data_IF_247333944109
#
_entry.id   IF_247333944109
#
_cell.length_a   1.000
_cell.length_b   1.000
_cell.length_c   1.000
_cell.angle_alpha   90.00
_cell.angle_beta   90.00
_cell.angle_gamma   90.00
#
_symmetry.space_group_name_H-M   'P 1'
#
loop_
_entity.id
_entity.type
_entity.pdbx_description
1 polymer ?
#
# COMPACT_ATOMS: atom_id res chain seq x y z
N UNK A 1 4.05 -18.45 -37.86
CA UNK A 1 5.63 -18.13 -37.43
C UNK A 1 5.52 -19.82 -37.14
N UNK A 2 6.88 -20.47 -37.15
CA UNK A 2 7.87 -22.05 -37.15
C UNK A 2 8.03 -21.71 -35.57
N UNK A 3 7.85 -22.88 -34.91
CA UNK A 3 7.98 -22.63 -33.11
C UNK A 3 9.86 -21.90 -32.84
N UNK A 4 10.41 -22.61 -33.87
CA UNK A 4 11.61 -22.14 -33.78
C UNK A 4 12.02 -20.56 -33.38
N UNK A 5 11.48 -19.81 -34.17
CA UNK A 5 11.46 -18.25 -34.46
C UNK A 5 10.52 -17.79 -33.50
N UNK A 6 9.55 -18.53 -32.83
CA UNK A 6 9.14 -17.42 -31.86
C UNK A 6 9.61 -17.97 -30.39
N UNK A 7 9.94 -18.88 -30.27
CA UNK A 7 11.14 -19.21 -29.36
C UNK A 7 12.14 -18.15 -29.31
N UNK A 8 13.06 -17.77 -30.12
CA UNK A 8 13.93 -17.24 -30.70
C UNK A 8 13.58 -15.74 -30.47
N UNK A 9 12.69 -15.55 -30.88
CA UNK A 9 12.38 -13.94 -30.99
C UNK A 9 11.51 -13.00 -29.66
N UNK A 10 10.51 -13.69 -29.21
CA UNK A 10 9.78 -13.69 -27.92
C UNK A 10 10.71 -13.64 -26.19
N UNK A 11 11.02 -15.67 -26.68
CA UNK A 11 11.71 -15.69 -25.25
C UNK A 11 13.27 -15.32 -25.01
N UNK A 12 13.61 -15.69 -25.83
CA UNK A 12 14.84 -15.40 -26.22
C UNK A 12 15.58 -13.50 -26.43
N UNK A 13 14.76 -13.15 -27.45
CA UNK A 13 15.05 -11.61 -27.51
C UNK A 13 14.37 -11.18 -26.69
N UNK A 14 13.05 -10.93 -27.12
CA UNK A 14 12.07 -10.23 -26.20
C UNK A 14 12.05 -10.10 -24.58
N UNK A 15 11.87 -11.15 -24.02
CA UNK A 15 11.81 -11.53 -22.53
C UNK A 15 13.15 -11.05 -22.15
N UNK A 16 14.41 -11.83 -22.59
CA UNK A 16 15.67 -11.59 -21.80
C UNK A 16 16.05 -9.74 -21.75
N UNK A 17 15.57 -9.58 -23.08
CA UNK A 17 16.38 -7.78 -22.86
C UNK A 17 15.62 -6.89 -21.61
N UNK A 18 13.64 -7.41 -21.89
CA UNK A 18 12.98 -6.96 -20.59
C UNK A 18 13.21 -6.74 -19.37
N UNK A 19 13.90 -7.97 -18.71
CA UNK A 19 14.50 -8.74 -17.45
C UNK A 19 15.23 -8.04 -17.37
N UNK A 20 16.50 -7.87 -18.10
CA UNK A 20 17.46 -7.18 -17.70
C UNK A 20 17.42 -5.73 -17.61
N UNK A 21 16.73 -5.21 -18.63
CA UNK A 21 16.31 -3.46 -18.36
C UNK A 21 15.74 -3.47 -17.03
N UNK A 22 14.52 -4.29 -16.60
CA UNK A 22 13.88 -4.31 -15.56
C UNK A 22 14.88 -4.23 -14.15
N UNK A 23 15.79 -5.08 -14.07
CA UNK A 23 16.72 -5.43 -13.07
C UNK A 23 17.84 -4.16 -13.29
N UNK A 24 17.90 -3.16 -14.51
CA UNK A 24 19.32 -2.20 -14.62
C UNK A 24 18.71 -0.90 -13.98
N UNK A 25 17.17 -0.89 -13.70
CA UNK A 25 16.17 0.00 -13.63
C UNK A 25 16.02 -0.25 -11.74
N UNK A 26 16.52 -1.52 -11.22
CA UNK A 26 16.40 -1.47 -9.64
C UNK A 26 17.88 -0.75 -8.91
N UNK A 27 17.59 -1.10 -7.52
CA UNK A 27 18.61 -0.80 -6.80
C UNK A 27 19.94 -1.68 -7.38
N UNK A 28 21.03 -0.97 -6.79
CA UNK A 28 22.45 -1.48 -6.83
C UNK A 28 22.20 -3.02 -6.14
N UNK A 29 22.01 -2.94 -4.78
CA UNK A 29 21.81 -4.20 -4.36
C UNK A 29 21.08 -5.05 -5.00
N UNK A 30 19.75 -5.15 -5.51
CA UNK A 30 19.42 -5.96 -6.64
C UNK A 30 20.08 -6.62 -7.59
N UNK A 31 20.89 -5.65 -8.72
CA UNK A 31 21.62 -5.32 -9.83
C UNK A 31 23.11 -6.11 -9.69
N UNK A 32 23.40 -6.34 -8.11
CA UNK A 32 24.71 -6.95 -8.08
C UNK A 32 24.84 -8.41 -7.32
N UNK A 33 23.56 -8.61 -7.24
CA UNK A 33 23.58 -9.87 -6.65
C UNK A 33 23.02 -11.32 -7.56
N UNK A 34 22.57 -12.44 -6.72
CA UNK A 34 22.73 -13.89 -7.54
C UNK A 34 21.54 -13.71 -8.60
N UNK A 35 21.14 -14.62 -9.73
CA UNK A 35 19.76 -14.77 -10.10
C UNK A 35 18.87 -14.79 -9.11
N UNK A 36 19.28 -15.72 -7.84
CA UNK A 36 17.77 -15.41 -7.15
C UNK A 36 17.50 -14.55 -6.48
N UNK A 37 18.25 -13.38 -6.47
CA UNK A 37 17.79 -12.35 -5.93
C UNK A 37 17.19 -11.58 -6.88
N UNK A 38 17.52 -11.65 -7.76
CA UNK A 38 17.01 -11.29 -9.55
C UNK A 38 15.63 -11.72 -9.24
N UNK A 39 15.02 -13.08 -9.47
CA UNK A 39 14.17 -13.88 -9.52
C UNK A 39 12.79 -13.37 -8.26
N UNK A 40 13.61 -12.92 -6.84
CA UNK A 40 12.42 -12.39 -6.25
C UNK A 40 12.13 -10.83 -6.38
N UNK A 41 12.96 -10.20 -6.75
CA UNK A 41 13.17 -9.06 -7.40
C UNK A 41 11.85 -8.43 -8.29
N UNK A 42 11.55 -9.71 -9.19
CA UNK A 42 10.80 -9.54 -10.58
C UNK A 42 9.70 -9.74 -10.13
N UNK A 43 9.47 -10.42 -8.34
CA UNK A 43 8.06 -10.27 -7.98
C UNK A 43 7.22 -8.80 -7.71
N UNK A 44 8.24 -7.48 -7.17
CA UNK A 44 8.32 -6.46 -7.14
C UNK A 44 7.08 -5.77 -8.57
N UNK A 45 7.46 -6.28 -9.84
CA UNK A 45 7.08 -5.63 -10.85
C UNK A 45 5.79 -6.94 -11.51
N UNK A 46 5.60 -8.15 -11.17
CA UNK A 46 4.14 -9.03 -11.18
C UNK A 46 3.71 -8.74 -10.00
N UNK A 47 3.55 -8.39 -9.10
CA UNK A 47 2.68 -8.11 -7.87
C UNK A 47 2.40 -6.78 -8.25
N UNK A 48 2.96 -5.49 -8.82
CA UNK A 48 2.51 -4.00 -8.93
C UNK A 48 1.97 -4.29 -10.19
N UNK A 49 0.61 -3.29 -10.01
CA UNK A 49 0.35 -2.39 -11.94
C UNK A 49 -0.67 -1.64 -10.99
N UNK A 50 -0.84 -1.25 -11.96
CA UNK A 50 -2.29 0.10 -12.46
C UNK A 50 -3.22 -0.53 -12.83
N UNK A 51 -4.10 -0.88 -11.77
CA UNK A 51 -5.59 -1.57 -12.04
C UNK A 51 -6.93 -0.63 -12.00
N UNK A 52 -7.58 -0.53 -13.31
CA UNK A 52 -9.33 0.05 -13.06
C UNK A 52 -9.78 -0.58 -11.89
N UNK A 53 -9.75 -1.93 -12.13
CA UNK A 53 -11.01 -2.28 -10.86
C UNK A 53 -10.58 -2.34 -9.25
N UNK A 54 -9.74 -1.85 -8.80
CA UNK A 54 -8.63 -2.22 -7.80
C UNK A 54 -8.01 -0.59 -7.57
N UNK A 55 -8.43 0.58 -7.74
CA UNK A 55 -7.73 1.41 -7.68
C UNK A 55 -7.46 2.04 -6.07
N UNK A 56 -6.57 2.70 -5.45
CA UNK A 56 -6.45 3.17 -4.47
C UNK A 56 -6.73 4.75 -4.21
N UNK A 57 -7.82 4.83 -3.11
CA UNK A 57 -8.53 6.18 -2.98
C UNK A 57 -7.53 7.06 -3.49
N UNK A 58 -7.86 8.11 -3.78
CA UNK A 58 -7.09 9.55 -4.15
C UNK A 58 -6.09 10.05 -3.11
N UNK A 59 -4.99 10.40 -3.05
CA UNK A 59 -3.93 11.09 -2.73
C UNK A 59 -4.66 12.59 -2.85
N UNK A 60 -3.79 13.25 -1.76
CA UNK A 60 -4.31 14.77 -1.73
C UNK A 60 -3.98 15.50 -2.45
N UNK A 61 -4.49 16.17 -2.99
CA UNK A 61 -4.18 17.09 -4.04
C UNK A 61 -2.81 18.38 -3.61
N UNK A 62 -2.89 18.58 -2.38
CA UNK A 62 -1.75 19.77 -1.78
C UNK A 62 -0.48 18.59 -1.72
N UNK A 63 -0.31 16.90 -1.95
CA UNK A 63 0.87 16.86 -1.94
C UNK A 63 2.36 17.09 -2.52
N UNK A 64 3.52 16.90 -1.72
CA UNK A 64 4.51 17.26 -2.85
C UNK A 64 4.86 16.45 -3.69
N UNK A 65 5.53 17.08 -4.26
CA UNK A 65 6.25 16.49 -5.79
C UNK A 65 7.19 15.19 -5.50
N UNK A 66 7.43 14.27 -6.18
CA UNK A 66 6.76 13.85 -7.10
C UNK A 66 5.17 13.87 -7.20
N UNK A 67 4.53 14.29 -8.04
CA UNK A 67 2.97 13.69 -7.77
C UNK A 67 2.24 12.53 -8.93
N UNK A 68 1.63 11.41 -8.98
CA UNK A 68 1.08 10.76 -9.76
C UNK A 68 -0.24 11.40 -10.93
N UNK A 69 0.48 10.59 -11.82
CA UNK A 69 0.16 11.41 -13.16
C UNK A 69 -1.45 11.03 -13.09
N UNK A 70 -2.37 11.85 -13.49
CA UNK A 70 -3.65 12.23 -13.95
C UNK A 70 -3.74 12.02 -15.17
N UNK A 71 -4.97 11.11 -15.20
CA UNK A 71 -5.78 10.33 -16.44
C UNK A 71 -7.36 10.61 -16.01
N UNK A 72 -8.27 11.00 -17.40
CA UNK A 72 -9.65 11.16 -17.28
C UNK A 72 -9.87 10.11 -17.78
N UNK A 73 -10.71 9.54 -16.78
CA UNK A 73 -11.61 8.16 -17.30
C UNK A 73 -12.18 8.40 -18.47
N UNK A 74 -12.22 7.53 -19.62
CA UNK A 74 -13.35 7.69 -20.98
C UNK A 74 -14.71 7.60 -20.92
N UNK A 75 -14.78 6.48 -19.49
CA UNK A 75 -16.07 6.41 -19.38
C UNK A 75 -16.47 6.71 -18.62
N UNK A 76 -16.27 6.77 -16.99
CA UNK A 76 -16.85 8.05 -16.03
C UNK A 76 -16.72 9.49 -16.29
N UNK A 77 -15.54 9.61 -16.89
CA UNK A 77 -15.10 11.49 -17.03
C UNK A 77 -14.72 11.96 -15.79
N UNK A 78 -14.24 10.67 -15.21
CA UNK A 78 -14.05 11.33 -13.13
C UNK A 78 -12.18 11.46 -14.08
N UNK A 79 -11.47 12.16 -13.40
CA UNK A 79 -10.13 12.65 -12.91
C UNK A 79 -9.44 11.55 -12.11
N UNK A 80 -8.44 10.58 -12.60
CA UNK A 80 -8.22 9.62 -11.55
C UNK A 80 -6.50 9.47 -11.36
N UNK A 81 -5.97 9.49 -10.56
CA UNK A 81 -4.47 9.13 -10.09
C UNK A 81 -3.99 8.07 -10.58
N UNK A 82 -3.05 7.69 -11.23
CA UNK A 82 -2.94 6.47 -11.75
C UNK A 82 -1.47 5.80 -10.63
N UNK A 83 -1.82 5.51 -9.57
CA UNK A 83 -1.13 5.38 -8.39
C UNK A 83 -1.19 3.51 -8.53
N UNK A 84 0.17 2.82 -8.86
CA UNK A 84 0.30 1.44 -9.13
C UNK A 84 -0.51 0.85 -7.61
N UNK A 85 -0.80 -0.53 -7.07
CA UNK A 85 -0.75 -0.95 -6.48
C UNK A 85 -0.39 -2.22 -6.26
N UNK A 86 -0.52 -2.69 -4.87
CA UNK A 86 0.43 -4.14 -5.09
C UNK A 86 -0.63 -5.58 -4.71
N UNK A 87 -0.83 -6.18 -5.68
CA UNK A 87 -1.77 -7.71 -5.35
C UNK A 87 -1.63 -7.87 -4.16
N UNK A 88 -2.06 -8.69 -3.53
CA UNK A 88 -1.61 -9.50 -2.24
C UNK A 88 -1.02 -10.79 -2.71
N UNK A 89 -1.33 -11.67 -4.49
CA UNK A 89 -0.61 -12.23 -4.47
C UNK A 89 -1.92 -12.97 -6.10
N UNK A 90 -1.55 -13.38 -6.86
CA UNK A 90 -2.43 -14.54 -7.98
C UNK A 90 -2.34 -15.97 -7.68
N UNK A 91 -3.71 -16.55 -8.29
CA UNK A 91 -4.14 -15.43 -9.06
C UNK A 91 -5.74 -15.31 -8.21
N UNK A 92 -5.76 -15.35 -7.15
CA UNK A 92 -7.18 -15.37 -6.62
C UNK A 92 -7.62 -13.89 -5.77
N UNK A 93 -6.25 -13.09 -5.46
CA UNK A 93 -6.01 -11.50 -5.01
C UNK A 93 -5.13 -10.92 -5.53
N UNK A 94 -5.82 -11.00 -6.79
CA UNK A 94 -5.24 -9.53 -7.66
C UNK A 94 -6.06 -8.58 -8.37
N UNK A 95 -7.51 -8.73 -8.02
CA UNK A 95 -8.56 -7.47 -8.50
C UNK A 95 -9.73 -7.68 -7.35
N UNK A 96 -9.85 -6.65 -7.93
CA UNK A 96 -11.59 -5.89 -7.25
C UNK A 96 -11.44 -5.68 -5.77
N UNK A 97 -12.21 -5.74 -4.79
CA UNK A 97 -11.72 -5.21 -2.97
C UNK A 97 -10.57 -6.28 -2.99
N UNK A 98 -10.05 -7.43 -3.30
CA UNK A 98 -9.08 -8.15 -2.88
C UNK A 98 -8.02 -8.25 -2.90
N UNK A 99 -7.76 -7.06 -3.81
CA UNK A 99 -6.21 -6.96 -4.49
C UNK A 99 -5.17 -6.46 -3.30
N UNK A 100 -5.67 -5.20 -2.62
CA UNK A 100 -4.97 -4.78 -1.61
C UNK A 100 -5.29 -5.15 0.05
N UNK A 101 -4.31 -5.42 0.62
CA UNK A 101 -4.77 -5.25 2.10
C UNK A 101 -3.38 -5.00 2.74
N UNK A 102 -3.65 -4.48 3.75
CA UNK A 102 -2.26 -2.98 4.56
C UNK A 102 -1.41 -4.10 5.08
N UNK A 103 -2.10 -5.05 5.75
CA UNK A 103 -0.58 -5.65 6.54
C UNK A 103 0.06 -6.88 5.66
N UNK A 104 -0.35 -7.04 4.02
CA UNK A 104 0.16 -8.17 3.59
C UNK A 104 0.99 -7.11 2.42
N UNK A 105 0.23 -5.81 2.08
CA UNK A 105 1.12 -4.25 1.54
C UNK A 105 2.85 -4.33 2.38
N UNK A 106 2.06 -3.84 3.62
CA UNK A 106 3.36 -3.26 4.37
C UNK A 106 4.50 -4.23 5.13
N UNK A 107 3.99 -5.58 5.16
CA UNK A 107 5.08 -6.44 5.55
C UNK A 107 6.08 -6.63 4.33
N UNK A 108 5.17 -6.30 2.94
CA UNK A 108 5.77 -6.62 1.51
C UNK A 108 6.46 -5.56 0.95
N UNK A 109 6.57 -4.67 1.35
CA UNK A 109 6.47 -2.91 1.19
C UNK A 109 8.08 -2.33 1.04
N UNK A 110 9.10 -3.00 2.04
CA UNK A 110 10.52 -3.42 2.72
C UNK A 110 11.08 -4.29 1.16
N UNK A 111 10.57 -5.09 1.03
CA UNK A 111 11.04 -6.27 0.10
C UNK A 111 11.06 -5.70 -1.64
N UNK A 112 9.76 -5.46 -1.53
CA UNK A 112 9.39 -5.50 -3.09
C UNK A 112 9.69 -3.69 -3.51
N UNK A 113 9.03 -3.23 -2.85
CA UNK A 113 9.68 -1.29 -3.28
C UNK A 113 10.80 -0.92 -2.73
N UNK A 114 11.42 -0.94 -1.55
CA UNK A 114 12.53 -0.26 -1.10
C UNK A 114 13.76 -0.84 -1.13
N UNK A 115 13.80 -2.18 -1.08
CA UNK A 115 15.43 -2.78 -1.61
C UNK A 115 15.27 -3.18 -3.36
N UNK A 116 13.83 -3.07 -3.83
CA UNK A 116 14.51 -3.01 -5.43
C UNK A 116 14.42 -1.31 -5.67
N UNK A 117 14.67 -0.33 -5.00
CA UNK A 117 14.60 1.40 -5.08
C UNK A 117 13.23 2.04 -5.82
N UNK A 118 11.96 1.34 -5.99
CA UNK A 118 10.97 1.76 -6.05
C UNK A 118 10.65 2.17 -5.08
N UNK A 119 11.17 4.07 -4.73
CA UNK A 119 10.48 4.52 -3.66
C UNK A 119 9.13 5.60 -3.75
N UNK A 120 8.84 5.38 -5.25
CA UNK A 120 7.58 6.28 -5.56
C UNK A 120 6.54 5.89 -5.16
N UNK A 121 6.66 4.47 -5.46
CA UNK A 121 5.55 3.37 -5.59
C UNK A 121 5.15 3.04 -4.33
N UNK A 122 6.28 3.06 -3.30
CA UNK A 122 6.08 2.79 -1.74
C UNK A 122 5.69 3.90 -1.11
N UNK A 123 5.81 5.56 -1.92
CA UNK A 123 5.02 6.85 -1.13
C UNK A 123 3.38 6.40 -0.94
N UNK A 124 3.22 5.67 -2.60
CA UNK A 124 1.78 6.17 -2.63
C UNK A 124 0.78 4.85 -2.38
N UNK A 125 1.58 3.75 -1.52
CA UNK A 125 0.71 2.42 -1.21
C UNK A 125 0.16 2.25 0.57
N UNK A 126 0.45 3.81 1.20
CA UNK A 126 0.37 3.67 2.69
C UNK A 126 -0.91 3.37 2.75
N UNK A 127 -1.36 2.51 3.07
CA UNK A 127 -2.59 1.82 4.21
C UNK A 127 -3.05 0.79 4.70
N UNK A 128 -3.56 1.06 5.83
CA UNK A 128 -4.19 0.07 6.82
C UNK A 128 -3.10 -0.98 7.33
N UNK A 129 -3.22 -1.73 8.73
CA UNK A 129 -2.73 -2.19 9.90
C UNK A 129 -1.74 -1.10 10.18
N UNK A 130 -1.74 -0.37 11.22
CA UNK A 130 -1.22 0.95 11.86
C UNK A 130 0.27 0.33 12.32
N UNK A 131 0.85 -1.14 12.84
CA UNK A 131 1.78 -1.49 13.63
C UNK A 131 3.02 -1.36 12.12
N UNK A 132 2.29 -1.90 11.04
CA UNK A 132 3.14 -2.60 9.76
C UNK A 132 3.34 -1.33 8.67
N UNK A 133 1.88 -0.49 9.10
CA UNK A 133 2.38 0.50 8.25
C UNK A 133 3.44 1.71 8.93
N UNK A 134 3.79 2.02 10.72
CA UNK A 134 4.65 2.35 10.95
C UNK A 134 6.26 2.05 11.13
N UNK A 135 5.74 1.10 11.02
CA UNK A 135 6.78 0.07 10.69
C UNK A 135 7.98 0.57 9.05
N UNK A 136 6.87 0.31 8.47
CA UNK A 136 7.37 0.69 7.12
C UNK A 136 7.63 1.86 6.90
N UNK A 137 6.44 3.29 7.24
CA UNK A 137 7.44 4.46 7.20
C UNK A 137 8.71 5.25 8.08
N UNK A 138 8.70 4.06 9.38
CA UNK A 138 10.23 3.95 9.69
C UNK A 138 11.12 3.86 9.00
N UNK A 139 10.96 2.60 8.30
CA UNK A 139 11.84 1.82 7.00
C UNK A 139 12.34 2.77 5.51
N UNK A 140 11.07 3.56 5.50
CA UNK A 140 10.95 4.34 4.13
C UNK A 140 11.94 5.56 4.84
N UNK A 141 12.09 5.89 5.82
CA UNK A 141 12.28 7.60 6.17
C UNK A 141 13.90 7.35 6.64
N UNK A 142 14.44 6.30 6.96
CA UNK A 142 15.92 5.53 6.83
C UNK A 142 16.38 5.26 5.61
N UNK A 143 15.62 4.85 4.57
CA UNK A 143 16.54 4.04 3.37
C UNK A 143 16.40 5.18 2.35
N UNK A 144 15.43 5.61 2.40
CA UNK A 144 15.08 6.76 1.31
C UNK A 144 15.90 8.30 1.34
N UNK A 145 16.84 8.63 0.38
CA UNK A 145 17.76 10.04 1.09
C UNK A 145 16.00 11.33 1.12
N UNK A 146 16.70 12.02 2.07
CA UNK A 146 15.55 12.62 2.31
C UNK A 146 14.52 12.26 2.72
N UNK A 147 13.90 11.26 3.06
CA UNK A 147 13.42 10.51 3.64
C UNK A 147 12.53 10.54 4.94
N UNK A 148 13.02 11.70 5.84
CA UNK A 148 11.97 12.20 6.28
C UNK A 148 10.83 13.50 6.11
N UNK A 149 11.56 13.94 5.15
CA UNK A 149 10.33 14.89 4.29
C UNK A 149 8.75 14.30 4.26
N UNK A 150 8.57 12.55 4.22
CA UNK A 150 7.50 12.65 3.79
C UNK A 150 6.65 12.81 4.79
N UNK A 151 6.97 12.80 6.37
CA UNK A 151 6.22 13.06 7.37
C UNK A 151 5.86 14.71 7.34
N UNK A 152 6.09 15.42 6.49
CA UNK A 152 5.28 16.45 6.39
C UNK A 152 4.26 16.49 4.88
N UNK A 153 3.90 15.52 4.37
CA UNK A 153 3.20 15.26 3.27
C UNK A 153 2.05 15.22 3.88
N UNK A 154 0.90 16.02 2.99
CA UNK A 154 -0.67 15.98 3.30
C UNK A 154 -1.18 14.89 3.23
N UNK A 155 -2.07 13.89 3.95
CA UNK A 155 -2.97 13.15 3.63
C UNK A 155 -4.35 13.29 4.00
N UNK A 156 -4.90 12.78 2.82
CA UNK A 156 -6.33 13.04 2.62
C UNK A 156 -7.07 12.01 3.30
N UNK A 157 -7.63 12.93 5.02
CA UNK A 157 -8.36 12.34 5.79
C UNK A 157 -10.19 11.70 5.27
N UNK A 158 -10.13 11.09 4.50
CA UNK A 158 -11.46 10.48 4.16
C UNK A 158 -12.47 10.17 4.69
N UNK A 159 -12.40 10.05 6.20
CA UNK A 159 -13.31 9.73 7.36
C UNK A 159 -12.72 11.16 8.68
N UNK A 160 -12.50 12.46 8.51
CA UNK A 160 -12.69 12.98 9.08
C UNK A 160 -12.88 12.16 10.70
N UNK A 161 -14.08 11.76 11.44
CA UNK A 161 -14.11 10.85 12.41
C UNK A 161 -15.06 9.49 12.27
N UNK A 162 -14.94 9.18 13.55
CA UNK A 162 -15.77 7.74 13.52
C UNK A 162 -16.59 7.58 12.74
N UNK A 163 -17.51 7.99 13.00
CA UNK A 163 -19.41 8.16 12.26
C UNK A 163 -19.28 9.41 11.02
N UNK A 164 -18.31 9.89 10.80
CA UNK A 164 -18.34 10.50 9.46
C UNK A 164 -18.26 9.95 8.24
N UNK A 165 -19.46 10.43 7.53
CA UNK A 165 -19.45 10.08 6.02
C UNK A 165 -17.93 10.03 4.83
N UNK A 166 -17.84 9.33 4.30
CA UNK A 166 -16.29 9.61 3.23
C UNK A 166 -16.67 10.87 2.38
N UNK A 167 -15.68 11.63 2.77
CA UNK A 167 -15.22 12.81 2.04
C UNK A 167 -14.54 12.83 0.90
N UNK A 168 -14.34 13.45 -0.28
CA UNK A 168 -13.28 13.26 -1.13
C UNK A 168 -11.74 13.81 -0.36
N UNK A 169 -11.03 13.48 -1.22
CA UNK A 169 -9.37 13.69 -1.22
C UNK A 169 -9.39 15.37 -1.03
N UNK A 170 -8.33 15.95 -0.48
CA UNK A 170 -8.44 16.97 -0.28
C UNK A 170 -9.53 18.26 0.71
N UNK A 171 -9.97 17.58 0.78
CA UNK A 171 -11.36 18.00 2.09
C UNK A 171 -10.59 18.10 3.23
N UNK A 172 -10.02 17.29 3.94
CA UNK A 172 -9.73 17.26 5.04
C UNK A 172 -8.40 16.82 4.99
N UNK A 173 -7.06 17.76 4.95
CA UNK A 173 -5.90 16.77 4.78
C UNK A 173 -5.24 17.24 6.12
N UNK A 174 -4.20 16.54 6.61
CA UNK A 174 -3.22 16.35 7.51
C UNK A 174 -1.94 15.82 7.51
N UNK A 175 -1.00 16.62 8.09
CA UNK A 175 0.32 15.57 7.90
C UNK A 175 0.53 14.30 8.17
N UNK A 176 1.55 13.93 7.62
CA UNK A 176 1.83 12.27 7.87
C UNK A 176 2.11 12.36 9.63
N UNK A 177 2.81 13.09 9.95
CA UNK A 177 3.41 13.13 11.41
C UNK A 177 2.17 13.27 12.27
N UNK A 178 1.25 14.23 11.48
CA UNK A 178 -0.56 14.59 12.85
C UNK A 178 -0.37 13.36 12.76
N UNK A 179 -0.69 12.13 11.65
CA UNK A 179 -1.76 11.02 11.92
C UNK A 179 -1.13 10.16 12.13
N UNK A 180 0.28 9.90 12.48
CA UNK A 180 1.29 9.08 12.94
C UNK A 180 0.75 9.32 14.42
N UNK A 181 1.10 10.70 15.07
CA UNK A 181 0.97 10.60 16.26
C UNK A 181 -0.58 10.19 16.90
N UNK A 182 -1.74 11.01 16.33
CA UNK A 182 -2.91 10.58 16.07
C UNK A 182 -3.36 9.09 16.84
N UNK A 183 -2.55 8.41 15.63
CA UNK A 183 -2.65 6.81 15.91
C UNK A 183 -1.84 6.32 17.03
N UNK A 184 -0.99 6.71 17.04
CA UNK A 184 0.10 6.39 18.30
C UNK A 184 -0.74 6.48 19.89
N UNK A 185 -1.55 7.99 20.19
CA UNK A 185 -2.18 8.18 20.71
C UNK A 185 -3.11 7.47 21.00
N UNK A 186 -4.00 7.61 19.87
CA UNK A 186 -5.22 6.84 20.12
C UNK A 186 -4.99 5.26 20.88
N UNK A 187 -4.16 4.65 20.34
CA UNK A 187 -3.03 3.56 21.28
C UNK A 187 -3.38 3.47 22.62
N UNK A 188 -2.83 5.11 23.31
CA UNK A 188 -2.27 4.65 24.43
C UNK A 188 -3.55 5.26 25.28
N UNK A 189 -4.51 6.10 24.89
CA UNK A 189 -5.54 6.46 25.55
C UNK A 189 -6.74 5.17 25.45
N UNK A 190 -6.40 3.86 25.00
CA UNK A 190 -7.53 2.91 24.29
C UNK A 190 -8.51 3.11 23.89
N UNK A 191 -9.06 2.37 22.59
CA UNK A 191 -10.22 2.61 21.86
C UNK A 191 -11.19 1.49 22.03
N UNK A 192 -12.53 1.78 22.01
CA UNK A 192 -13.56 0.80 22.32
C UNK A 192 -14.76 1.58 20.72
N UNK A 193 -14.94 0.28 20.40
CA UNK A 193 -15.24 0.43 19.03
C UNK A 193 -16.38 -0.31 18.38
N UNK A 194 -16.78 0.05 17.42
CA UNK A 194 -18.32 -0.98 16.92
C UNK A 194 -17.82 -0.92 15.29
N UNK A 195 -17.51 -2.25 14.73
CA UNK A 195 -17.24 -1.67 13.21
C UNK A 195 -18.47 -1.38 12.34
N UNK A 196 -17.86 0.32 11.44
CA UNK A 196 -19.07 0.22 10.45
C UNK A 196 -19.56 -0.64 9.50
N UNK A 197 -20.56 -0.57 9.73
CA UNK A 197 -21.45 -1.16 8.91
C UNK A 197 -22.27 -2.98 9.66
N UNK A 198 -21.79 -2.93 10.99
CA UNK A 198 -21.80 -4.03 10.94
C UNK A 198 -23.32 -4.67 11.23
N UNK A 199 -23.28 -6.39 10.84
CA UNK A 199 -24.30 -7.26 10.78
C UNK A 199 -23.81 -7.73 9.74
N UNK A 200 -24.94 -8.80 9.27
CA UNK A 200 -24.73 -10.08 8.27
C UNK A 200 -24.14 -9.37 6.61
N UNK A 201 -24.38 -8.04 6.68
CA UNK A 201 -24.04 -7.66 5.16
C UNK A 201 -22.40 -7.39 4.88
N UNK A 202 -22.09 -6.88 5.93
CA UNK A 202 -20.44 -6.67 6.26
C UNK A 202 -19.82 -8.21 6.01
N UNK A 203 -20.04 -9.40 7.65
CA UNK A 203 -19.67 -10.59 7.56
C UNK A 203 -20.73 -10.97 8.38
N UNK A 204 -21.31 -11.97 7.10
CA UNK A 204 -22.08 -12.87 7.34
C UNK A 204 -22.11 -14.29 8.15
N UNK A 205 -20.51 -14.60 8.61
CA UNK A 205 -20.40 -15.29 9.84
C UNK A 205 -20.04 -14.98 11.21
N UNK A 206 -19.71 -13.65 11.10
CA UNK A 206 -19.48 -12.94 12.32
C UNK A 206 -21.14 -12.51 13.19
N UNK A 207 -20.47 -13.45 14.38
CA UNK A 207 -21.86 -13.04 15.69
C UNK A 207 -21.64 -11.11 16.06
N UNK A 208 -23.21 -10.79 16.67
CA UNK A 208 -22.91 -9.72 16.42
C UNK A 208 -22.25 -8.81 17.79
N UNK A 209 -21.48 -9.52 18.60
CA UNK A 209 -20.53 -9.47 19.72
C UNK A 209 -19.39 -8.65 18.98
N UNK A 210 -18.87 -9.69 18.04
CA UNK A 210 -17.89 -9.48 17.31
C UNK A 210 -17.19 -8.67 16.79
N UNK A 211 -18.21 -7.92 16.11
CA UNK A 211 -18.36 -6.52 15.53
C UNK A 211 -18.05 -5.40 16.62
N UNK A 212 -17.67 -5.52 18.11
CA UNK A 212 -17.62 -4.79 19.25
C UNK A 212 -15.47 -4.86 18.95
N UNK A 213 -15.11 -3.88 19.26
CA UNK A 213 -13.81 -4.12 19.07
C UNK A 213 -12.96 -3.11 20.16
N UNK A 214 -12.22 -4.02 20.74
CA UNK A 214 -11.39 -2.92 22.22
C UNK A 214 -9.94 -3.07 21.54
N UNK A 215 -8.76 -1.87 21.69
CA UNK A 215 -7.58 -2.12 21.15
C UNK A 215 -7.21 -0.71 22.45
N UNK A 216 -6.16 -0.90 22.90
CA UNK A 216 -5.00 -0.52 23.39
C UNK A 216 -3.57 -1.22 24.12
N UNK A 217 -2.89 -0.17 24.58
CA UNK A 217 -1.50 -0.55 25.36
C UNK A 217 -1.68 -0.80 27.02
N UNK A 218 -1.46 -2.14 27.94
CA UNK A 218 -1.43 -1.88 29.01
C UNK A 218 -0.45 -1.37 29.40
N UNK A 219 -0.83 -0.08 30.66
CA UNK A 219 -0.17 0.73 31.20
C UNK A 219 0.63 0.25 32.19
N UNK A 220 0.70 -1.22 32.98
CA UNK A 220 1.36 -1.52 33.29
C UNK A 220 2.64 -2.16 32.60
N UNK A 221 2.56 -3.28 31.72
CA UNK A 221 3.17 -3.40 31.04
C UNK A 221 3.90 -2.85 29.78
N UNK A 222 3.25 -1.93 29.05
CA UNK A 222 4.02 -1.70 27.77
C UNK A 222 3.08 -2.10 26.35
N UNK A 223 2.51 -3.02 26.39
CA UNK A 223 2.53 -3.74 25.69
C UNK A 223 0.80 -3.91 25.22
N UNK A 224 0.53 -3.96 23.70
CA UNK A 224 -0.45 -3.50 23.42
C UNK A 224 -1.51 -4.20 23.29
N UNK A 225 -2.40 -4.59 23.67
CA UNK A 225 -3.49 -5.78 23.94
C UNK A 225 -4.86 -5.18 22.60
N UNK A 226 -5.91 -6.06 21.91
CA UNK A 226 -6.76 -6.20 21.42
C UNK A 226 -7.40 -7.03 20.69
N UNK A 227 -8.75 -6.57 20.27
CA UNK A 227 -9.65 -7.84 19.96
C UNK A 227 -10.84 -8.11 20.46
N UNK A 228 -11.81 -9.18 20.42
CA UNK A 228 -13.00 -9.64 21.17
C UNK A 228 -12.95 -11.22 21.10
N UNK A 229 -13.29 -11.26 22.53
CA UNK A 229 -12.96 -13.00 22.65
C UNK A 229 -14.26 -13.72 21.81
#
# INVERSE_FOLDING_TARGET
MIPCYFDLIILRGSYEILLEHSYSLMSQFIRQLSRFVHELGQLSIQLTSIVRNARLPLLSPNLREPRPTEETDEHTFEHVQQCPSLAAGFPHFYGGIWRNWGRDTFISLHGLFLLTGRYEEARYNARDAVWWWLYSTSNYTHIVPDGHDILSDKVSRLYPTHDSPAQSAGIHDQSLYDVIHEALLRHVQSLKFRERGAGHSLDFVMNDEGFNNEIGIDQRTGFAYGGNR
#
